data_IF_132355095050
#
_entry.id   IF_132355095050
#
_cell.length_a   1.000
_cell.length_b   1.000
_cell.length_c   1.000
_cell.angle_alpha   90.00
_cell.angle_beta   90.00
_cell.angle_gamma   90.00
#
_symmetry.space_group_name_H-M   'P 1'
#
loop_
_entity.id
_entity.type
_entity.pdbx_description
1 polymer ?
#
# COMPACT_ATOMS: atom_id res chain seq x y z
N UNK A 1 8.49 1.46 -3.09
CA UNK A 1 7.91 0.12 -2.59
C UNK A 1 7.27 -0.45 -3.63
N UNK A 2 7.69 -1.26 -3.64
CA UNK A 2 6.14 -2.40 -4.74
C UNK A 2 6.06 -3.46 -3.40
N UNK A 3 4.47 -3.63 -4.96
CA UNK A 3 3.17 -4.19 -3.84
C UNK A 3 2.72 -5.12 -5.00
N UNK A 4 2.53 -6.60 -4.70
CA UNK A 4 2.18 -7.63 -5.40
C UNK A 4 1.05 -8.20 -4.83
N UNK A 5 -0.33 -8.13 -5.54
CA UNK A 5 -1.70 -8.53 -5.52
C UNK A 5 -2.15 -9.64 -6.15
N UNK A 6 -3.03 -10.33 -5.80
CA UNK A 6 -3.63 -11.53 -6.51
C UNK A 6 -4.99 -11.05 -7.49
N UNK A 7 -4.48 -11.93 -8.37
CA UNK A 7 -5.99 -11.60 -9.93
C UNK A 7 -7.63 -11.38 -8.83
N UNK A 8 -8.01 -10.73 -9.42
CA UNK A 8 -9.60 -10.27 -8.80
C UNK A 8 -9.43 -9.61 -7.47
N UNK A 9 -8.76 -9.44 -6.82
CA UNK A 9 -8.35 -9.46 -5.35
C UNK A 9 -7.11 -8.69 -4.80
N UNK A 10 -6.96 -7.24 -5.32
CA UNK A 10 -5.96 -6.58 -5.35
C UNK A 10 -6.58 -5.61 -4.25
N UNK A 11 -5.64 -5.22 -3.31
CA UNK A 11 -6.03 -4.08 -2.65
C UNK A 11 -6.23 -2.71 -3.81
N UNK A 12 -7.56 -2.49 -3.26
CA UNK A 12 -8.12 -1.08 -4.31
C UNK A 12 -8.10 0.01 -3.77
N UNK A 13 -7.97 0.07 -2.55
CA UNK A 13 -7.26 1.72 -1.78
C UNK A 13 -6.62 1.24 -0.88
N UNK A 14 -5.35 1.94 -1.05
CA UNK A 14 -4.20 2.00 0.26
C UNK A 14 -3.65 3.37 0.49
N UNK A 15 -3.30 3.02 1.37
CA UNK A 15 -1.97 4.51 1.80
C UNK A 15 -0.41 3.78 1.95
N UNK A 16 0.33 4.04 1.40
CA UNK A 16 2.07 4.01 2.09
C UNK A 16 2.16 4.98 3.31
N UNK A 17 2.86 4.63 3.98
CA UNK A 17 2.86 5.84 5.37
C UNK A 17 4.36 5.20 5.76
N UNK A 18 4.86 6.02 6.40
CA UNK A 18 6.22 6.12 7.38
C UNK A 18 5.93 6.61 9.46
N UNK A 19 6.55 5.94 9.68
CA UNK A 19 6.68 6.61 10.80
C UNK A 19 7.49 7.68 11.06
N UNK A 20 7.15 8.83 12.06
CA UNK A 20 7.83 10.21 12.11
C UNK A 20 8.87 10.47 13.61
N UNK A 21 8.25 9.17 14.77
CA UNK A 21 8.65 9.19 15.79
C UNK A 21 7.28 9.29 16.54
N UNK A 22 5.88 9.42 16.38
CA UNK A 22 5.31 10.74 16.96
C UNK A 22 3.60 9.26 16.41
N UNK A 23 3.76 9.62 15.07
CA UNK A 23 2.42 9.45 14.24
C UNK A 23 2.60 8.67 12.79
N UNK A 24 2.24 8.24 12.56
CA UNK A 24 2.13 7.78 11.10
C UNK A 24 1.78 8.55 9.93
N UNK A 25 2.93 9.27 9.19
CA UNK A 25 2.23 10.46 7.67
C UNK A 25 2.40 9.33 6.71
N UNK A 26 1.52 9.80 5.78
CA UNK A 26 1.33 9.69 4.23
C UNK A 26 2.33 10.03 3.85
N UNK A 27 3.08 8.69 2.93
CA UNK A 27 4.12 9.23 1.46
C UNK A 27 3.03 9.15 0.29
N UNK A 28 2.33 8.17 0.43
CA UNK A 28 1.80 7.93 -0.87
C UNK A 28 -0.04 7.62 -0.46
N UNK A 29 -0.71 8.08 -0.98
CA UNK A 29 -2.17 7.55 -1.55
C UNK A 29 -2.98 7.07 -2.63
N UNK A 30 -2.94 5.77 -2.19
CA UNK A 30 -3.13 5.16 -4.14
C UNK A 30 -4.80 5.00 -4.05
N UNK A 31 -6.20 5.39 -5.04
CA UNK A 31 -7.13 4.52 -5.36
C UNK A 31 -7.90 4.08 -6.67
N UNK A 32 -8.22 3.36 -6.70
CA UNK A 32 -8.99 2.60 -8.08
C UNK A 32 -8.08 1.58 -8.31
N UNK A 33 -7.21 1.48 -7.76
CA UNK A 33 -5.95 0.39 -8.11
C UNK A 33 -6.36 -0.55 -8.89
N UNK A 34 -6.35 -1.62 -9.81
CA UNK A 34 -6.59 -2.59 -10.35
C UNK A 34 -5.51 -3.27 -10.65
N UNK A 35 -4.50 -2.63 -10.65
CA UNK A 35 -3.24 -3.80 -11.37
C UNK A 35 -2.46 -4.86 -9.75
N UNK A 36 -1.81 -5.98 -10.64
CA UNK A 36 -1.46 -6.99 -9.86
C UNK A 36 -0.15 -6.49 -9.33
N UNK A 37 0.36 -5.61 -9.95
CA UNK A 37 1.89 -5.20 -9.64
C UNK A 37 2.06 -3.81 -9.68
N UNK A 38 2.35 -2.98 -8.56
CA UNK A 38 2.66 -1.43 -8.21
C UNK A 38 3.90 -0.78 -8.01
N UNK A 39 4.56 -0.35 -8.71
CA UNK A 39 5.77 0.19 -8.42
C UNK A 39 5.31 1.50 -8.01
N UNK A 40 6.38 1.78 -6.34
CA UNK A 40 6.00 3.11 -6.10
C UNK A 40 7.12 4.35 -5.57
N UNK A 41 7.16 5.37 -6.42
CA UNK A 41 8.17 6.31 -5.85
C UNK A 41 7.53 7.15 -5.56
N UNK A 42 7.98 7.82 -4.03
CA UNK A 42 8.16 9.12 -3.46
C UNK A 42 9.77 9.44 -2.47
N UNK A 43 9.58 10.92 -2.38
CA UNK A 43 10.84 11.34 -1.77
C UNK A 43 11.44 10.33 -0.41
N UNK A 44 12.53 10.57 -0.21
CA UNK A 44 13.25 10.03 0.42
C UNK A 44 12.94 10.20 1.93
N UNK A 45 12.57 9.09 2.59
CA UNK A 45 12.10 9.28 4.14
C UNK A 45 13.33 8.54 5.03
N UNK A 46 13.83 8.99 6.86
CA UNK A 46 14.50 8.36 6.73
C UNK A 46 13.67 8.21 8.46
N UNK A 47 13.58 6.87 8.21
CA UNK A 47 12.52 6.15 9.29
C UNK A 47 12.74 5.23 10.04
N UNK A 48 12.42 4.57 11.15
CA UNK A 48 12.67 2.85 11.22
C UNK A 48 11.41 1.87 11.14
N UNK A 49 10.25 2.52 10.46
CA UNK A 49 8.86 1.87 10.10
C UNK A 49 8.43 2.02 9.04
N UNK A 50 7.63 1.23 7.89
CA UNK A 50 6.77 1.71 6.71
C UNK A 50 5.78 0.55 7.16
N UNK A 51 4.45 1.34 7.17
CA UNK A 51 2.83 0.73 6.72
C UNK A 51 2.76 0.97 5.60
N UNK A 52 2.16 0.17 4.86
CA UNK A 52 0.67 -0.30 4.12
C UNK A 52 -0.64 -0.14 4.67
N UNK A 53 -1.38 0.78 4.77
CA UNK A 53 -2.51 0.59 5.34
C UNK A 53 -3.65 0.54 3.85
N UNK A 54 -4.20 -0.45 4.56
CA UNK A 54 -5.20 -1.09 3.42
C UNK A 54 -6.45 -0.35 3.95
N UNK A 55 -7.49 0.21 3.16
CA UNK A 55 -8.35 1.28 2.88
C UNK A 55 -9.61 0.03 2.16
N UNK A 56 -9.20 -0.50 1.06
CA UNK A 56 -10.65 -1.00 0.62
C UNK A 56 -9.70 -2.03 -0.03
N UNK A 57 -10.70 -3.45 -0.12
CA UNK A 57 -10.15 -4.73 -0.97
C UNK A 57 -10.89 -4.30 -2.66
N UNK A 58 -10.83 -5.33 -3.55
CA UNK A 58 -11.08 -5.58 -4.92
C UNK A 58 -12.47 -5.35 -4.62
N UNK A 59 -13.11 -5.19 -6.09
CA UNK A 59 -14.70 -5.06 -6.12
C UNK A 59 -15.22 -6.42 -5.66
N UNK A 60 -14.77 -7.12 -5.81
CA UNK A 60 -14.97 -9.15 -5.69
C UNK A 60 -15.26 -8.54 -4.46
N UNK A 61 -14.57 -8.42 -2.91
CA UNK A 61 -14.36 -8.50 -1.91
C UNK A 61 -13.88 -7.31 -0.91
N UNK A 62 -14.59 -6.27 -0.77
CA UNK A 62 -14.41 -4.98 -0.45
C UNK A 62 -13.92 -4.95 1.11
N UNK A 63 -14.22 -5.94 1.43
CA UNK A 63 -13.75 -5.67 3.12
C UNK A 63 -12.71 -6.43 3.59
N UNK A 64 -11.81 -6.88 2.50
CA UNK A 64 -10.42 -7.78 2.82
C UNK A 64 -9.31 -7.10 1.85
N UNK A 65 -8.40 -6.48 2.39
CA UNK A 65 -6.88 -6.44 1.84
C UNK A 65 -6.07 -7.21 1.35
N UNK A 66 -6.29 -7.77 0.23
CA UNK A 66 -4.77 -8.79 0.46
C UNK A 66 -3.42 -8.34 -0.25
N UNK A 67 -2.74 -9.07 0.16
CA UNK A 67 -1.27 -8.73 -0.10
C UNK A 67 -0.56 -10.41 -0.04
N UNK A 68 -0.26 -10.01 -1.46
CA UNK A 68 0.92 -11.66 -1.46
C UNK A 68 2.65 -11.23 -1.08
N UNK A 69 3.09 -10.08 -1.66
CA UNK A 69 4.34 -9.45 -0.98
C UNK A 69 4.20 -7.65 -1.10
N UNK A 70 5.39 -7.30 -0.57
CA UNK A 70 5.56 -5.83 -0.23
C UNK A 70 7.38 -5.84 0.27
N UNK A 71 7.73 -4.95 -0.90
CA UNK A 71 8.96 -4.86 -1.35
C UNK A 71 9.62 -3.35 -0.87
N UNK A 72 10.21 -2.87 -0.09
CA UNK A 72 10.67 -2.20 0.26
C UNK A 72 12.38 -1.43 -0.47
N UNK A 73 12.89 -0.62 -0.70
CA UNK A 73 14.05 -0.22 -1.08
C UNK A 73 14.90 1.03 -0.53
#
# INVERSE_FOLDING_TARGET
MEFFGTSGHVAHNYDIQFWDGSAWQSLLTVDGNTDLHNVHDFDLVATDKVRFFGRLGSTSQTSYVRVNELEGY
#
